data_IF_743045674230
#
_entry.id   IF_743045674230
#
_cell.length_a   1.000
_cell.length_b   1.000
_cell.length_c   1.000
_cell.angle_alpha   90.00
_cell.angle_beta   90.00
_cell.angle_gamma   90.00
#
_symmetry.space_group_name_H-M   'P 1'
#
loop_
_entity.id
_entity.type
_entity.pdbx_description
1 polymer ?
#
# COMPACT_ATOMS: atom_id res chain seq x y z
N UNK A 1 -9.92 2.82 -25.92
CA UNK A 1 -8.01 2.77 -25.93
C UNK A 1 -7.66 3.66 -24.48
N UNK A 2 -7.79 4.61 -24.10
CA UNK A 2 -7.30 5.31 -22.85
C UNK A 2 -7.42 5.12 -22.09
N UNK A 3 -8.84 4.86 -22.08
CA UNK A 3 -8.67 4.17 -19.85
C UNK A 3 -8.12 2.85 -19.98
N UNK A 4 -7.64 2.08 -20.46
CA UNK A 4 -7.08 0.84 -20.73
C UNK A 4 -5.70 0.94 -19.93
N UNK A 5 -4.83 1.45 -21.18
CA UNK A 5 -3.85 2.13 -20.66
C UNK A 5 -3.44 2.66 -19.57
N UNK A 6 -4.56 3.51 -19.16
CA UNK A 6 -4.38 4.25 -17.85
C UNK A 6 -4.47 3.34 -16.30
N UNK A 7 -5.38 2.18 -16.40
CA UNK A 7 -5.94 1.49 -15.82
C UNK A 7 -4.54 0.39 -15.44
N UNK A 8 -3.77 0.20 -16.76
CA UNK A 8 -2.75 -0.96 -16.99
C UNK A 8 -1.66 -0.38 -15.62
N UNK A 9 -1.27 1.13 -16.57
CA UNK A 9 -0.20 2.25 -15.75
C UNK A 9 -0.68 2.33 -14.70
N UNK A 10 -1.76 2.23 -13.61
CA UNK A 10 -2.08 2.94 -12.69
C UNK A 10 -1.70 1.28 -11.92
N UNK A 11 -2.55 -0.16 -12.58
CA UNK A 11 -1.96 -1.65 -11.54
C UNK A 11 -0.26 -1.39 -11.68
N UNK A 12 0.17 -1.40 -12.70
CA UNK A 12 1.59 -1.47 -12.43
C UNK A 12 2.44 -0.55 -11.58
N UNK A 13 2.24 0.66 -11.30
CA UNK A 13 3.24 1.33 -10.82
C UNK A 13 2.43 1.21 -9.67
N UNK A 14 0.81 0.86 -9.40
CA UNK A 14 0.64 0.62 -7.51
C UNK A 14 1.61 -0.61 -7.35
N UNK A 15 1.43 -1.57 -8.30
CA UNK A 15 2.14 -2.75 -7.97
C UNK A 15 3.85 -2.13 -7.43
N UNK A 16 4.23 -1.84 -8.44
CA UNK A 16 5.81 -1.50 -8.30
C UNK A 16 6.03 -0.66 -7.11
N UNK A 17 5.24 0.01 -6.63
CA UNK A 17 5.42 1.22 -5.30
C UNK A 17 5.11 0.28 -4.39
N UNK A 18 3.89 -0.51 -4.25
CA UNK A 18 3.89 -1.53 -3.14
C UNK A 18 4.57 -2.44 -2.96
N UNK A 19 5.20 -3.10 -4.39
CA UNK A 19 6.62 -4.24 -4.15
C UNK A 19 7.89 -3.64 -3.88
N UNK A 20 8.30 -2.44 -4.01
CA UNK A 20 9.62 -1.92 -3.47
C UNK A 20 9.50 -0.99 -2.39
N UNK A 21 8.11 -0.86 -1.78
CA UNK A 21 7.88 -0.10 -0.60
C UNK A 21 8.07 -1.57 0.35
N UNK A 22 7.61 -2.37 0.09
CA UNK A 22 7.60 -3.70 0.74
C UNK A 22 9.20 -4.25 0.69
N UNK A 23 9.59 -4.44 -0.52
CA UNK A 23 11.03 -4.94 -0.43
C UNK A 23 12.07 -3.79 0.00
N UNK A 24 11.66 -2.49 0.81
CA UNK A 24 12.52 -1.74 1.34
C UNK A 24 12.27 -1.61 2.53
N UNK A 25 10.97 -1.88 3.27
CA UNK A 25 10.44 -2.00 4.62
C UNK A 25 11.10 -3.61 5.11
N UNK A 26 11.05 -4.73 4.06
CA UNK A 26 11.60 -6.05 4.55
C UNK A 26 13.13 -5.85 4.38
N UNK A 27 13.79 -4.93 3.71
CA UNK A 27 15.05 -5.13 3.44
C UNK A 27 15.10 -6.11 2.66
N UNK A 28 14.24 -6.60 1.82
CA UNK A 28 14.29 -8.22 1.02
C UNK A 28 14.00 -9.36 1.09
N UNK A 29 13.41 -8.93 3.00
CA UNK A 29 12.77 -10.31 3.34
C UNK A 29 11.64 -11.06 2.53
N UNK A 30 11.28 -12.11 2.58
CA UNK A 30 9.93 -12.16 1.95
C UNK A 30 8.83 -12.41 2.92
N UNK A 31 7.68 -12.00 2.56
CA UNK A 31 6.54 -12.07 3.57
C UNK A 31 6.31 -12.95 4.41
N UNK A 32 6.73 -14.36 4.41
CA UNK A 32 7.13 -15.51 4.58
C UNK A 32 8.25 -15.67 5.47
N UNK A 33 8.82 -15.07 5.43
CA UNK A 33 10.40 -14.73 6.24
C UNK A 33 10.40 -13.59 7.21
N UNK A 34 8.85 -12.94 7.31
CA UNK A 34 9.03 -11.63 8.49
C UNK A 34 8.42 -12.44 10.07
N UNK A 35 8.83 -12.20 10.51
CA UNK A 35 8.45 -12.42 11.76
C UNK A 35 6.64 -12.11 11.95
N UNK A 36 6.06 -12.61 12.92
CA UNK A 36 4.93 -12.85 13.08
C UNK A 36 4.59 -11.42 14.00
N UNK A 37 5.61 -10.61 14.94
CA UNK A 37 5.81 -9.63 15.22
C UNK A 37 5.81 -8.27 14.26
N UNK A 38 6.59 -8.59 13.25
CA UNK A 38 6.64 -7.63 12.09
C UNK A 38 5.70 -7.60 11.24
N UNK A 39 4.93 -8.92 11.20
CA UNK A 39 3.41 -9.10 10.38
C UNK A 39 2.19 -8.29 11.33
N UNK A 40 2.35 -8.37 12.58
CA UNK A 40 1.19 -7.84 13.67
C UNK A 40 1.90 -5.90 13.47
N UNK A 41 2.71 -6.00 13.80
CA UNK A 41 3.38 -4.18 13.21
C UNK A 41 2.90 -3.67 11.87
N UNK A 42 3.18 -4.44 10.90
CA UNK A 42 2.38 -4.21 9.63
C UNK A 42 1.26 -4.23 9.29
N UNK A 43 0.44 -4.90 10.00
CA UNK A 43 -0.93 -4.80 10.22
C UNK A 43 -1.60 -3.60 10.69
N UNK A 44 -1.30 -3.63 11.96
CA UNK A 44 -1.47 -1.76 12.78
C UNK A 44 -1.05 -0.50 11.73
N UNK A 45 -0.02 -0.57 10.99
CA UNK A 45 0.29 0.27 10.49
C UNK A 45 -0.95 0.43 9.24
N UNK A 46 -0.92 -0.66 8.36
CA UNK A 46 -2.29 -0.82 7.63
C UNK A 46 -3.31 -0.36 8.00
N UNK A 47 -4.57 -0.68 9.09
CA UNK A 47 -5.29 -0.25 9.85
C UNK A 47 -5.43 1.36 9.95
N UNK A 48 -3.96 1.63 10.91
CA UNK A 48 -3.97 3.32 10.59
C UNK A 48 -4.01 4.14 9.43
N UNK A 49 -3.02 3.18 8.36
CA UNK A 49 -3.05 4.36 7.13
C UNK A 49 -4.89 4.21 6.33
N UNK A 50 -5.19 3.03 6.68
CA UNK A 50 -6.87 3.20 5.87
C UNK A 50 -7.60 4.22 6.75
N UNK A 51 -7.49 4.26 8.10
CA UNK A 51 -8.46 5.09 8.78
C UNK A 51 -7.91 6.39 8.68
N UNK A 52 -6.48 6.54 8.06
CA UNK A 52 -6.15 7.91 7.63
C UNK A 52 -6.70 8.17 6.47
N UNK A 53 -6.58 7.30 5.84
CA UNK A 53 -7.38 7.58 4.23
C UNK A 53 -8.78 8.32 4.07
N UNK A 54 -9.39 7.16 4.73
CA UNK A 54 -10.90 7.32 5.11
C UNK A 54 -11.21 8.82 5.54
N UNK A 55 -11.00 9.03 6.67
CA UNK A 55 -10.70 10.68 6.68
C UNK A 55 -10.11 11.53 5.52
N UNK A 56 -9.18 11.37 5.62
CA UNK A 56 -8.83 12.57 3.89
C UNK A 56 -9.91 12.22 2.99
N UNK A 57 -10.67 11.13 2.68
CA UNK A 57 -11.19 10.84 1.45
C UNK A 57 -12.74 11.89 2.16
N UNK A 58 -12.66 11.83 3.51
CA UNK A 58 -14.22 12.85 3.57
C UNK A 58 -13.70 13.72 3.93
N UNK A 59 -12.50 14.54 4.36
CA UNK A 59 -12.05 16.05 3.95
C UNK A 59 -12.10 16.41 2.66
N UNK A 60 -11.96 15.78 1.74
CA UNK A 60 -11.52 15.78 0.49
C UNK A 60 -13.76 16.05 -0.20
N UNK A 61 -13.85 15.06 0.53
CA UNK A 61 -15.48 15.54 -0.45
C UNK A 61 -16.51 16.71 0.46
N UNK A 62 -15.77 17.13 1.43
CA UNK A 62 -16.57 18.09 2.31
C UNK A 62 -15.44 20.08 1.74
N UNK A 63 -14.78 19.30 0.57
CA UNK A 63 -13.78 20.75 -0.26
C UNK A 63 -14.43 21.03 -1.55
#
# INVERSE_FOLDING_TARGET
MQMAINMIMRRGMNMGINKGINMMASRGKKPEEMSPEDRANAQRTREQAQQARRLLRQTRRFR
#
